data_IF_067892448033
#
_entry.id   IF_067892448033
#
_cell.length_a   1.000
_cell.length_b   1.000
_cell.length_c   1.000
_cell.angle_alpha   90.00
_cell.angle_beta   90.00
_cell.angle_gamma   90.00
#
_symmetry.space_group_name_H-M   'P 1'
#
loop_
_entity.id
_entity.type
_entity.pdbx_description
1 polymer ?
#
# COMPACT_ATOMS: atom_id res chain seq x y z
N UNK A 1 -2.71 -19.80 20.91
CA UNK A 1 -2.30 -19.37 19.85
C UNK A 1 -0.85 -19.17 19.76
N UNK A 2 0.11 -19.93 18.83
CA UNK A 2 1.25 -19.99 18.71
C UNK A 2 1.73 -18.82 18.31
N UNK A 3 2.19 -17.66 18.83
CA UNK A 3 2.80 -16.59 18.14
C UNK A 3 4.14 -17.12 17.30
N UNK A 4 4.97 -17.83 17.86
CA UNK A 4 5.99 -18.41 16.64
C UNK A 4 5.21 -19.17 15.49
N UNK A 5 4.41 -19.39 15.30
CA UNK A 5 3.92 -20.26 14.08
C UNK A 5 3.73 -19.28 12.74
N UNK A 6 4.84 -19.73 11.60
CA UNK A 6 5.17 -18.95 10.24
C UNK A 6 4.09 -20.05 9.68
N UNK A 7 3.00 -19.54 8.99
CA UNK A 7 1.75 -19.36 8.21
C UNK A 7 2.19 -18.84 6.96
N UNK A 8 1.95 -19.42 5.55
CA UNK A 8 1.78 -18.77 4.14
C UNK A 8 0.38 -17.69 4.60
N UNK A 9 0.71 -16.41 3.77
CA UNK A 9 -0.29 -15.36 2.94
C UNK A 9 -1.81 -16.17 3.55
N UNK A 10 -1.69 -17.46 2.39
CA UNK A 10 -2.77 -17.85 1.82
C UNK A 10 -3.51 -18.62 3.31
N UNK A 11 -2.89 -19.26 3.80
CA UNK A 11 -3.11 -19.94 5.68
C UNK A 11 -3.53 -18.59 6.06
N UNK A 12 -3.03 -17.51 6.15
CA UNK A 12 -3.84 -16.48 7.07
C UNK A 12 -4.93 -15.67 6.61
N UNK A 13 -4.92 -15.50 5.31
CA UNK A 13 -6.48 -15.31 4.51
C UNK A 13 -7.42 -15.88 4.07
N UNK A 14 -6.90 -17.58 4.59
CA UNK A 14 -7.85 -18.43 4.22
C UNK A 14 -8.85 -18.28 4.87
N UNK A 15 -10.65 -18.15 4.92
CA UNK A 15 -11.44 -18.44 5.56
C UNK A 15 -12.09 -16.61 5.07
N UNK A 16 -11.11 -15.58 5.42
CA UNK A 16 -11.39 -14.07 5.17
C UNK A 16 -12.00 -13.86 3.63
N UNK A 17 -12.97 -14.33 3.49
CA UNK A 17 -13.70 -13.52 2.15
C UNK A 17 -13.12 -12.15 1.49
N UNK A 18 -13.46 -11.50 2.12
CA UNK A 18 -13.12 -9.64 2.06
C UNK A 18 -11.53 -9.42 2.91
N UNK A 19 -10.55 -9.75 2.79
CA UNK A 19 -9.03 -9.35 3.38
C UNK A 19 -9.06 -7.44 3.48
N UNK A 20 -9.55 -7.07 1.88
CA UNK A 20 -9.25 -5.80 1.33
C UNK A 20 -8.08 -5.37 0.70
N UNK A 21 -7.28 -4.84 1.26
CA UNK A 21 -5.86 -4.30 1.10
C UNK A 21 -4.91 -4.78 2.46
N UNK A 22 -4.01 -5.12 2.06
CA UNK A 22 -3.18 -4.85 2.68
C UNK A 22 -1.42 -5.18 2.43
N UNK A 23 -0.46 -4.78 3.29
CA UNK A 23 0.92 -4.78 2.95
C UNK A 23 1.54 -6.00 4.02
N UNK A 24 2.63 -5.81 3.59
CA UNK A 24 3.80 -7.30 4.18
C UNK A 24 4.75 -6.95 4.14
N UNK A 25 5.66 -6.02 5.07
CA UNK A 25 6.81 -5.50 5.14
C UNK A 25 7.55 -6.36 6.03
N UNK A 26 9.19 -6.40 5.52
CA UNK A 26 10.24 -7.51 6.30
C UNK A 26 11.14 -7.40 6.10
N UNK A 27 11.59 -8.51 6.21
CA UNK A 27 12.97 -9.07 5.76
C UNK A 27 12.50 -10.88 5.07
N UNK A 28 13.45 -11.23 4.06
CA UNK A 28 13.97 -12.89 3.80
C UNK A 28 14.04 -13.79 4.84
N UNK A 29 13.63 -14.75 4.67
CA UNK A 29 13.83 -16.00 5.75
C UNK A 29 15.30 -15.77 6.08
N UNK A 30 16.52 -15.23 5.18
CA UNK A 30 17.46 -15.82 5.38
C UNK A 30 18.13 -14.23 5.81
N UNK A 31 17.27 -13.34 6.01
CA UNK A 31 17.87 -11.77 6.89
C UNK A 31 18.64 -10.77 5.68
N UNK A 32 18.67 -11.22 4.10
CA UNK A 32 19.64 -10.95 3.68
C UNK A 32 18.96 -9.64 2.73
N UNK A 33 17.13 -9.84 2.52
CA UNK A 33 16.55 -8.64 1.74
C UNK A 33 15.80 -8.89 2.41
N UNK A 34 15.47 -6.65 2.23
CA UNK A 34 14.09 -5.95 2.25
C UNK A 34 13.10 -7.10 1.38
N UNK A 35 11.96 -7.42 2.02
CA UNK A 35 10.72 -8.13 1.16
C UNK A 35 9.39 -7.10 1.68
N UNK A 36 9.05 -6.33 0.49
CA UNK A 36 7.80 -5.94 0.51
C UNK A 36 6.70 -6.66 -0.48
N UNK A 37 5.49 -7.12 0.16
CA UNK A 37 4.15 -7.34 -0.50
C UNK A 37 3.11 -6.60 -0.35
N UNK A 38 2.11 -5.91 -1.27
CA UNK A 38 0.86 -5.28 -1.39
C UNK A 38 0.00 -6.61 -2.14
N UNK A 39 -1.50 -6.41 -1.38
CA UNK A 39 -2.48 -6.97 -1.85
C UNK A 39 -3.42 -5.94 -1.87
N UNK A 40 -4.35 -6.47 -2.90
CA UNK A 40 -5.23 -5.47 -3.22
C UNK A 40 -6.58 -6.18 -3.69
N UNK A 41 -7.56 -6.39 -2.94
CA UNK A 41 -9.25 -6.45 -3.43
C UNK A 41 -10.57 -5.44 -3.55
N UNK A 42 -11.27 -5.69 -4.08
CA UNK A 42 -12.60 -4.84 -4.81
C UNK A 42 -14.28 -5.24 -4.35
N UNK A 43 -14.75 -4.23 -3.53
CA UNK A 43 -16.04 -4.74 -3.17
C UNK A 43 -17.20 -4.30 -4.65
N UNK A 44 -17.09 -2.95 -5.19
CA UNK A 44 -17.79 -2.50 -6.65
C UNK A 44 -17.33 -2.75 -7.61
N UNK A 45 -17.73 -2.48 -8.59
CA UNK A 45 -17.36 -2.89 -9.83
C UNK A 45 -16.08 -2.17 -10.17
N UNK A 46 -16.36 -0.42 -10.18
CA UNK A 46 -15.51 0.46 -9.64
C UNK A 46 -14.00 0.40 -9.36
N UNK A 47 -14.23 -0.47 -7.66
CA UNK A 47 -12.99 -0.62 -7.31
C UNK A 47 -12.05 -2.39 -7.43
N UNK A 48 -13.05 -2.68 -8.36
CA UNK A 48 -12.38 -4.26 -8.87
C UNK A 48 -12.16 -3.62 -10.60
N UNK A 49 -12.16 -2.93 -10.73
CA UNK A 49 -11.59 -2.76 -12.17
C UNK A 49 -10.27 -1.97 -12.16
N UNK A 50 -9.76 -2.56 -11.40
CA UNK A 50 -7.95 -2.29 -11.25
C UNK A 50 -7.17 -3.67 -11.79
N UNK A 51 -5.43 -2.79 -12.48
CA UNK A 51 -4.98 -3.87 -12.28
C UNK A 51 -3.44 -3.39 -11.83
N UNK A 52 -2.55 -3.88 -11.23
CA UNK A 52 -1.16 -3.49 -11.36
C UNK A 52 -0.36 -3.43 -12.86
N UNK A 53 0.53 -1.95 -12.87
CA UNK A 53 1.53 -1.68 -13.90
C UNK A 53 2.44 -1.35 -13.43
N UNK A 54 3.57 -1.48 -14.16
CA UNK A 54 5.16 -1.48 -13.42
C UNK A 54 5.28 0.06 -14.33
N UNK A 55 5.86 1.13 -13.71
CA UNK A 55 6.51 1.93 -13.46
C UNK A 55 8.17 2.49 -13.27
N UNK A 56 8.18 3.02 -13.66
CA UNK A 56 10.19 3.47 -13.70
C UNK A 56 10.48 3.30 -12.25
N UNK A 57 9.56 3.38 -11.32
CA UNK A 57 9.76 4.13 -9.61
C UNK A 57 9.08 2.73 -8.59
N UNK A 58 8.16 1.95 -9.42
CA UNK A 58 7.56 0.80 -8.86
C UNK A 58 6.09 0.66 -9.79
N UNK A 59 5.29 0.80 -9.13
CA UNK A 59 4.07 0.28 -9.33
C UNK A 59 3.15 1.61 -9.34
N UNK A 60 2.16 1.12 -10.34
CA UNK A 60 1.10 2.33 -10.18
C UNK A 60 -0.79 1.23 -10.63
N UNK A 61 -1.70 1.59 -10.31
CA UNK A 61 -2.94 0.71 -10.41
C UNK A 61 -3.80 1.74 -11.56
N UNK A 62 -4.36 0.44 -12.60
CA UNK A 62 -4.65 1.20 -14.06
C UNK A 62 -6.29 0.83 -14.38
N UNK A 63 -7.04 1.32 -14.44
CA UNK A 63 -8.21 0.76 -15.00
C UNK A 63 -7.99 -0.42 -15.79
N UNK A 64 -8.74 -1.81 -15.54
CA UNK A 64 -8.86 -2.36 -16.25
C UNK A 64 -9.57 -2.50 -17.46
N UNK A 65 -10.43 -1.83 -17.65
CA UNK A 65 -11.74 -1.59 -18.92
C UNK A 65 -11.89 0.06 -18.12
N UNK A 66 -11.06 0.94 -18.84
CA UNK A 66 -11.58 2.20 -18.87
C UNK A 66 -12.99 3.02 -18.38
N UNK A 67 -13.40 2.23 -19.24
CA UNK A 67 -15.42 2.22 -19.92
C UNK A 67 -16.31 1.94 -18.35
N UNK A 68 -15.28 1.35 -17.42
CA UNK A 68 -16.15 1.03 -16.45
C UNK A 68 -15.95 1.83 -15.05
N UNK A 69 -14.74 2.91 -15.43
CA UNK A 69 -14.10 3.70 -14.21
C UNK A 69 -15.16 4.65 -14.38
N UNK A 70 -15.86 4.93 -13.05
CA UNK A 70 -16.98 6.26 -12.55
C UNK A 70 -15.79 7.20 -11.98
N UNK A 71 -14.84 6.81 -11.05
CA UNK A 71 -14.58 7.90 -10.33
C UNK A 71 -12.80 7.21 -10.06
N UNK A 72 -11.70 7.76 -10.31
CA UNK A 72 -10.59 7.30 -10.50
C UNK A 72 -9.56 7.56 -9.14
N UNK A 73 -10.30 9.06 -8.74
CA UNK A 73 -9.96 9.33 -7.43
C UNK A 73 -9.13 7.67 -6.14
N UNK A 74 -9.51 6.87 -5.89
CA UNK A 74 -9.30 6.11 -4.88
C UNK A 74 -8.82 4.57 -5.44
N UNK A 75 -8.77 4.79 -6.89
CA UNK A 75 -8.50 3.56 -7.81
C UNK A 75 -7.14 3.96 -8.36
N UNK A 76 -6.73 5.19 -9.11
CA UNK A 76 -5.65 5.19 -9.34
C UNK A 76 -4.19 5.48 -9.02
N UNK A 77 -3.68 4.95 -7.90
CA UNK A 77 -2.44 5.88 -7.40
C UNK A 77 -1.18 4.75 -7.22
N UNK A 78 0.14 5.46 -6.75
CA UNK A 78 1.12 3.69 -6.81
C UNK A 78 0.74 3.39 -5.70
N UNK A 79 0.79 1.99 -5.44
CA UNK A 79 0.92 1.23 -4.39
C UNK A 79 1.91 0.69 -3.78
N UNK A 80 3.23 0.80 -4.76
CA UNK A 80 4.54 0.63 -4.32
C UNK A 80 4.99 2.10 -4.91
N UNK A 81 6.59 2.66 -4.36
CA UNK A 81 7.20 3.25 -4.87
C UNK A 81 8.41 3.61 -4.35
N UNK A 82 9.50 3.83 -5.33
CA UNK A 82 11.39 3.87 -4.73
C UNK A 82 11.54 5.37 -4.66
N UNK A 83 12.10 5.23 -3.37
CA UNK A 83 12.50 6.79 -2.74
C UNK A 83 13.93 6.56 -2.41
N UNK A 84 14.76 6.76 -3.60
CA UNK A 84 16.31 6.31 -2.99
C UNK A 84 16.49 5.14 -3.48
N UNK A 85 17.60 4.12 -2.05
CA UNK A 85 17.38 2.78 -1.56
C UNK A 85 16.03 2.61 -0.61
N UNK A 86 15.10 3.52 -0.35
CA UNK A 86 14.12 3.20 0.08
C UNK A 86 12.94 2.80 -0.80
N UNK A 87 11.85 2.10 -0.13
CA UNK A 87 10.44 1.78 -0.56
C UNK A 87 9.91 2.46 0.03
N UNK A 88 8.37 3.08 -0.46
CA UNK A 88 6.57 3.30 0.13
C UNK A 88 6.35 2.13 -0.49
N UNK A 89 4.91 1.91 0.42
CA UNK A 89 3.75 1.16 -0.08
C UNK A 89 2.74 1.07 0.75
N UNK A 90 1.73 1.56 0.12
CA UNK A 90 0.50 2.70 0.59
C UNK A 90 -0.76 2.10 -0.34
N UNK A 91 -2.17 1.72 0.57
CA UNK A 91 -2.99 1.81 -0.39
C UNK A 91 -3.85 2.91 -1.14
N UNK A 92 -3.48 3.97 -1.27
CA UNK A 92 -3.84 4.87 -1.97
C UNK A 92 -3.02 6.26 -2.29
N UNK A 93 -3.56 7.47 -2.54
CA UNK A 93 -2.66 8.32 -2.77
C UNK A 93 -1.40 8.84 -1.54
N UNK A 94 -1.84 8.53 -0.71
CA UNK A 94 -0.50 8.76 0.34
C UNK A 94 0.64 8.85 0.10
N UNK A 95 1.06 7.19 -0.91
CA UNK A 95 2.08 6.92 -1.32
C UNK A 95 2.69 8.37 -2.12
N UNK A 96 2.11 9.00 -2.76
CA UNK A 96 3.09 10.61 -3.25
C UNK A 96 2.70 11.38 -2.79
N UNK A 97 1.84 11.49 -1.75
CA UNK A 97 2.36 12.41 -0.52
C UNK A 97 3.26 12.49 0.42
N UNK A 98 3.67 11.25 0.83
CA UNK A 98 4.90 10.55 1.66
C UNK A 98 6.15 10.93 0.40
N UNK A 99 6.21 10.72 -0.48
CA UNK A 99 7.15 10.82 -1.78
C UNK A 99 7.80 12.24 -1.64
N UNK A 100 6.76 12.94 -1.47
CA UNK A 100 7.06 14.29 -2.29
C UNK A 100 7.54 14.93 -0.70
N UNK A 101 7.17 14.86 0.14
CA UNK A 101 7.82 15.38 1.89
C UNK A 101 9.02 14.74 2.13
N UNK A 102 9.30 13.50 1.71
CA UNK A 102 10.82 12.95 1.80
C UNK A 102 11.19 13.30 0.74
N UNK A 103 11.12 13.67 -0.30
CA UNK A 103 11.96 14.26 -1.05
C UNK A 103 12.22 15.62 -0.91
N UNK A 104 11.64 16.29 -0.26
CA UNK A 104 11.80 17.77 0.35
C UNK A 104 12.70 17.72 1.37
N UNK A 105 13.05 16.42 2.46
CA UNK A 105 13.43 15.89 3.35
C UNK A 105 12.51 16.47 4.61
N UNK A 106 11.52 16.42 4.21
CA UNK A 106 10.65 16.33 5.52
C UNK A 106 10.13 14.98 6.28
N UNK A 107 9.41 15.04 7.02
CA UNK A 107 9.39 13.75 7.79
C UNK A 107 7.84 12.76 6.97
N UNK A 108 8.00 11.59 7.31
CA UNK A 108 6.75 10.50 7.24
C UNK A 108 5.82 11.02 8.09
N UNK A 109 5.83 11.22 8.97
CA UNK A 109 5.14 11.88 10.38
C UNK A 109 4.66 12.92 9.94
N UNK A 110 4.85 13.76 9.03
CA UNK A 110 4.35 15.26 8.61
C UNK A 110 3.82 14.80 7.33
N UNK A 111 4.08 14.25 6.57
CA UNK A 111 2.85 13.67 5.48
C UNK A 111 2.11 12.92 5.88
N UNK A 112 1.92 11.99 6.31
CA UNK A 112 0.98 11.31 7.09
C UNK A 112 -0.48 12.12 7.85
N UNK A 113 0.44 12.98 8.71
CA UNK A 113 -0.68 14.22 9.10
C UNK A 113 -1.35 15.72 8.49
N UNK A 114 -1.28 15.30 7.41
CA UNK A 114 -1.99 15.96 6.15
C UNK A 114 -3.19 14.97 6.00
N UNK A 115 -3.36 13.62 5.81
CA UNK A 115 -4.20 13.15 5.52
C UNK A 115 -5.15 12.57 6.23
N UNK A 116 -6.17 12.33 5.80
CA UNK A 116 -7.44 11.49 6.68
C UNK A 116 -7.64 10.01 6.39
N UNK A 117 -8.94 9.47 6.41
CA UNK A 117 -9.26 8.07 6.29
C UNK A 117 -9.72 8.95 4.46
N UNK A 118 -9.84 7.45 3.64
CA UNK A 118 -10.69 8.00 2.63
C UNK A 118 -12.45 8.77 2.59
N UNK A 119 -12.20 9.20 1.38
CA UNK A 119 -13.63 9.81 1.31
C UNK A 119 -14.82 9.25 0.99
N UNK A 120 -14.50 7.90 0.89
CA UNK A 120 -15.76 7.07 0.58
C UNK A 120 -16.95 6.46 1.55
N UNK A 121 -17.31 7.70 2.22
CA UNK A 121 -18.53 7.73 2.67
C UNK A 121 -19.65 6.33 2.57
N UNK A 122 -20.75 5.91 3.51
CA UNK A 122 -19.68 5.42 4.79
C UNK A 122 -18.65 4.97 5.44
N UNK A 123 -17.71 4.66 4.62
CA UNK A 123 -16.87 3.21 5.15
C UNK A 123 -15.99 3.67 5.29
N UNK A 124 -15.44 5.18 5.20
CA UNK A 124 -14.19 5.73 6.15
C UNK A 124 -13.23 4.98 5.76
N UNK A 125 -12.49 4.36 4.82
CA UNK A 125 -11.88 3.43 4.30
C UNK A 125 -9.92 3.98 5.49
N UNK A 126 -9.54 3.24 6.54
CA UNK A 126 -8.17 3.08 6.58
C UNK A 126 -7.08 3.32 5.70
N UNK A 127 -6.29 4.78 6.02
CA UNK A 127 -5.05 4.49 5.16
C UNK A 127 -3.49 4.35 5.94
N UNK A 128 -3.30 2.94 5.03
CA UNK A 128 -2.36 1.57 5.66
C UNK A 128 -1.18 2.43 4.92
N UNK A 129 -0.35 2.69 5.41
CA UNK A 129 1.52 2.94 4.89
C UNK A 129 2.12 2.23 5.56
N UNK A 130 3.63 1.58 4.65
CA UNK A 130 4.56 1.02 5.12
C UNK A 130 5.94 1.83 4.28
N UNK A 131 7.15 2.15 5.02
CA UNK A 131 8.33 2.71 4.69
C UNK A 131 8.89 1.34 4.55
N UNK A 132 9.96 1.16 3.94
CA UNK A 132 11.66 1.23 3.81
C UNK A 132 12.51 2.15 3.80
N UNK A 133 12.97 2.87 4.95
CA UNK A 133 13.86 3.70 4.75
C UNK A 133 15.39 3.19 4.48
N UNK A 134 15.64 4.35 3.72
CA UNK A 134 17.42 3.95 3.09
C UNK A 134 18.14 4.02 4.09
N UNK A 135 17.96 3.84 5.24
CA UNK A 135 18.68 3.45 6.61
C UNK A 135 18.40 1.87 7.04
N UNK A 136 17.31 1.07 6.32
CA UNK A 136 16.97 -0.46 6.42
C UNK A 136 16.15 -0.22 7.84
N UNK A 137 15.63 0.65 8.37
CA UNK A 137 14.66 1.33 9.26
C UNK A 137 13.22 0.69 8.60
N UNK A 138 12.23 0.38 9.32
CA UNK A 138 11.03 0.29 9.02
C UNK A 138 9.83 0.92 9.72
N UNK A 139 8.85 1.54 8.63
CA UNK A 139 7.58 2.56 9.56
C UNK A 139 6.60 2.40 9.22
N UNK A 140 5.63 1.86 9.95
CA UNK A 140 3.83 1.59 9.64
C UNK A 140 3.09 2.92 10.12
N UNK A 141 1.99 2.80 9.26
CA UNK A 141 0.93 3.17 9.99
C UNK A 141 -0.52 3.32 9.45
N UNK A 142 -1.00 3.01 10.43
CA UNK A 142 -2.85 3.33 9.83
C UNK A 142 -3.28 4.28 10.54
N UNK A 143 -4.31 5.14 9.63
CA UNK A 143 -4.94 6.39 9.85
C UNK A 143 -6.56 5.43 10.31
#
# INVERSE_FOLDING_TARGET
MNVYEIKSMKERLEGNTYPGRGIVIGVTADGKKAAVAYFIMGRSVNSRNRVFREEPDGIRTEAYDPSLMVDPHLIIYHPVREIGEGLIVTNGDQTDTIWEYLAKGESWEAALRTRQFEDDRPNWTPRISGLQAMDGSYKMSIL
#
